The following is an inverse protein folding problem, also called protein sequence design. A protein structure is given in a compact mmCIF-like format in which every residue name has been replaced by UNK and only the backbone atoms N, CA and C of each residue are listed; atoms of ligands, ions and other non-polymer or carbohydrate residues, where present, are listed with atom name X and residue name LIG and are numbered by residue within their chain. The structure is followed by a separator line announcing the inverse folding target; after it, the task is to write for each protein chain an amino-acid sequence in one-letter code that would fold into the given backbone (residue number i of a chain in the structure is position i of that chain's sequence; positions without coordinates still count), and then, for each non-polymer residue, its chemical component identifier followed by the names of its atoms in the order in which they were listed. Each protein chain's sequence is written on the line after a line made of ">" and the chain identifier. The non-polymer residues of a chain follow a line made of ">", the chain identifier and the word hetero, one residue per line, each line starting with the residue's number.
data_IF_581368928214
#
_entry.id   IF_581368928214
#
_cell.length_a   1.000
_cell.length_b   1.000
_cell.length_c   1.000
_cell.angle_alpha   90.00
_cell.angle_beta   90.00
_cell.angle_gamma   90.00
#
_symmetry.space_group_name_H-M   'P 1'
#
loop_
_entity.id
_entity.type
_entity.pdbx_description
1 polymer ?
#
# COMPACT_ATOMS: atom_id res chain seq x y z
N UNK A 1 -22.97 23.88 3.06
CA UNK A 1 -22.23 24.07 1.77
C UNK A 1 -20.54 24.49 1.96
N UNK A 2 -19.78 24.18 3.40
CA UNK A 2 -19.07 24.83 3.28
C UNK A 2 -17.50 23.52 3.61
N UNK A 3 -18.13 22.45 3.66
CA UNK A 3 -16.95 21.04 3.60
C UNK A 3 -15.92 21.23 2.53
N UNK A 4 -16.35 21.61 1.25
CA UNK A 4 -15.35 21.50 -0.05
C UNK A 4 -13.85 22.21 0.11
N UNK A 5 -14.36 23.24 0.59
CA UNK A 5 -13.11 24.27 0.73
C UNK A 5 -11.80 23.83 2.00
N UNK A 6 -12.51 23.44 3.10
CA UNK A 6 -11.57 22.54 4.16
C UNK A 6 -10.96 21.66 3.78
N UNK A 7 -11.40 20.64 3.10
CA UNK A 7 -10.75 19.23 2.22
C UNK A 7 -9.21 19.74 1.24
N UNK A 8 -10.03 21.00 0.49
CA UNK A 8 -8.72 21.34 -0.02
C UNK A 8 -7.35 21.92 0.68
N UNK A 9 -7.71 22.55 1.83
CA UNK A 9 -6.54 23.06 2.09
C UNK A 9 -5.62 21.96 3.17
N UNK A 10 -6.54 21.48 3.45
CA UNK A 10 -6.22 20.06 4.29
C UNK A 10 -5.21 19.08 3.49
N UNK A 11 -5.67 18.80 1.96
CA UNK A 11 -5.04 17.84 0.97
C UNK A 11 -3.94 19.02 0.98
N UNK A 12 -3.54 20.42 0.98
CA UNK A 12 -2.82 21.21 0.28
C UNK A 12 -1.83 21.45 1.78
N UNK A 13 -1.59 21.63 2.77
CA UNK A 13 -1.02 21.84 3.45
C UNK A 13 -0.29 20.15 3.80
N UNK A 14 -0.94 19.35 3.87
CA UNK A 14 -0.62 17.45 3.98
C UNK A 14 0.04 17.41 2.73
N UNK A 15 0.08 17.88 1.99
CA UNK A 15 0.83 16.80 1.08
C UNK A 15 2.56 17.72 0.90
N UNK A 16 2.15 19.08 1.01
CA UNK A 16 3.45 19.63 0.42
C UNK A 16 3.97 20.17 2.05
N UNK A 17 3.23 20.91 3.12
CA UNK A 17 4.64 20.86 3.79
C UNK A 17 5.16 19.77 4.76
N UNK A 18 4.21 18.55 5.21
CA UNK A 18 4.72 17.48 5.45
C UNK A 18 5.63 16.30 4.92
N UNK A 19 5.65 16.48 4.24
CA UNK A 19 6.66 15.95 2.69
C UNK A 19 7.48 16.80 2.70
N UNK A 20 7.74 17.83 3.08
CA UNK A 20 8.89 18.49 2.77
C UNK A 20 9.90 18.69 4.04
N UNK A 21 9.11 19.08 5.28
CA UNK A 21 9.56 18.77 6.50
C UNK A 21 9.84 17.51 7.15
N UNK A 22 9.25 16.44 7.07
CA UNK A 22 9.95 15.65 6.90
C UNK A 22 10.66 15.06 5.90
N UNK A 23 11.59 15.13 5.10
CA UNK A 23 12.34 14.70 4.34
C UNK A 23 13.86 15.80 5.29
N UNK A 24 13.24 17.21 5.24
CA UNK A 24 14.20 17.88 5.83
C UNK A 24 14.54 17.21 7.38
N UNK A 25 13.66 16.71 8.12
CA UNK A 25 14.13 16.27 9.49
C UNK A 25 14.85 15.08 9.19
N UNK A 26 14.52 14.27 8.22
CA UNK A 26 15.46 13.09 7.79
C UNK A 26 17.02 13.27 7.38
N UNK A 27 16.78 14.60 6.45
CA UNK A 27 18.34 14.69 6.30
C UNK A 27 19.48 15.76 6.57
N UNK A 28 19.01 16.27 7.49
CA UNK A 28 19.35 17.52 8.30
C UNK A 28 19.29 17.71 9.68
N UNK A 29 18.74 16.80 10.31
CA UNK A 29 18.14 16.79 11.68
C UNK A 29 18.75 15.07 12.20
N UNK A 30 18.11 14.15 11.97
CA UNK A 30 18.18 12.91 12.40
C UNK A 30 19.61 12.54 11.78
N UNK A 31 20.45 11.36 12.61
CA UNK A 31 21.43 10.18 12.29
C UNK A 31 20.83 9.45 11.43
N UNK A 32 21.76 8.98 10.42
CA UNK A 32 21.25 8.22 9.14
C UNK A 32 21.11 6.53 10.28
N UNK A 33 19.47 6.07 9.97
CA UNK A 33 18.78 4.81 10.05
C UNK A 33 19.84 3.96 9.98
N UNK A 34 20.32 2.80 10.64
CA UNK A 34 20.29 1.83 9.63
C UNK A 34 19.40 1.02 8.69
N UNK A 35 19.69 0.48 7.88
CA UNK A 35 18.17 0.24 6.96
C UNK A 35 17.61 -1.85 7.86
N UNK A 36 16.62 -1.50 7.51
CA UNK A 36 15.93 -2.88 7.97
C UNK A 36 15.54 -3.31 6.87
N UNK A 37 15.00 -4.69 6.61
CA UNK A 37 14.07 -5.22 6.06
C UNK A 37 12.55 -5.32 7.00
N UNK A 38 11.78 -4.41 6.27
CA UNK A 38 10.92 -4.71 6.65
C UNK A 38 9.51 -5.22 5.75
N UNK A 39 8.76 -5.79 5.96
CA UNK A 39 7.40 -6.23 4.99
C UNK A 39 6.54 -5.80 5.55
N UNK A 40 6.34 -4.55 4.57
CA UNK A 40 4.76 -3.57 4.78
C UNK A 40 5.44 -2.85 6.10
N UNK A 41 3.51 -1.90 6.71
CA UNK A 41 3.66 -1.07 7.36
C UNK A 41 3.93 -2.11 8.87
N UNK A 42 3.71 -3.41 8.95
CA UNK A 42 3.48 -3.19 10.05
C UNK A 42 2.27 -3.63 10.73
N UNK A 43 2.04 -3.75 12.22
CA UNK A 43 1.01 -3.68 12.87
C UNK A 43 -0.11 -2.96 12.68
N UNK A 44 0.48 -1.23 12.11
CA UNK A 44 -0.65 -0.26 11.79
C UNK A 44 -1.27 -0.71 10.58
N UNK A 45 -1.49 -1.89 9.76
CA UNK A 45 -2.34 -2.21 8.88
C UNK A 45 -3.60 -2.66 9.68
N UNK A 46 -3.49 -3.61 10.86
CA UNK A 46 -4.79 -3.57 11.37
C UNK A 46 -5.26 -2.61 12.06
N UNK A 47 -4.72 -1.52 12.35
CA UNK A 47 -5.04 -0.51 13.16
C UNK A 47 -5.66 0.57 12.20
N UNK A 48 -5.47 0.38 10.65
CA UNK A 48 -5.97 1.64 9.69
C UNK A 48 -7.07 0.85 9.91
N UNK A 49 -7.03 -0.87 9.32
CA UNK A 49 -8.56 -1.45 8.97
C UNK A 49 -9.61 -1.08 10.06
N UNK A 50 -8.78 -1.38 11.24
CA UNK A 50 -10.17 -0.90 12.33
C UNK A 50 -10.94 0.08 12.42
N UNK A 51 -9.89 1.10 12.09
CA UNK A 51 -10.52 2.44 11.55
C UNK A 51 -11.61 2.67 10.70
N UNK A 52 -10.97 1.86 9.50
CA UNK A 52 -11.77 1.99 8.25
C UNK A 52 -13.57 1.02 8.49
N UNK A 53 -13.59 0.46 9.24
CA UNK A 53 -14.20 0.05 9.93
C UNK A 53 -15.15 0.53 10.72
N UNK A 54 -14.33 1.54 11.58
CA UNK A 54 -15.18 1.97 12.16
C UNK A 54 -16.02 3.50 11.70
N UNK A 55 -15.71 3.81 10.71
CA UNK A 55 -15.53 4.81 9.46
C UNK A 55 -16.76 4.46 9.33
N UNK A 56 -17.20 3.60 8.35
CA UNK A 56 -17.99 2.61 7.69
C UNK A 56 -19.80 2.61 9.02
N UNK A 57 -19.27 2.35 10.38
CA UNK A 57 -20.46 2.07 11.44
C UNK A 57 -20.88 3.24 11.51
N UNK A 58 -19.99 4.38 11.51
CA UNK A 58 -20.36 5.69 11.91
C UNK A 58 -21.45 6.17 10.86
N UNK A 59 -20.92 6.13 9.37
CA UNK A 59 -21.67 6.79 8.41
C UNK A 59 -22.48 6.21 8.61
N UNK A 60 -23.00 4.73 8.44
CA UNK A 60 -24.49 4.10 8.55
C UNK A 60 -25.23 4.41 9.66
N UNK A 61 -24.36 4.92 10.88
CA UNK A 61 -25.34 5.42 11.80
C UNK A 61 -25.79 6.96 11.48
N UNK A 62 -24.99 7.53 11.04
CA UNK A 62 -25.33 9.09 10.50
C UNK A 62 -26.49 9.05 9.79
N UNK A 63 -26.15 8.16 8.60
CA UNK A 63 -26.99 7.70 7.21
C UNK A 63 -28.74 7.63 8.12
N UNK A 64 -28.56 6.84 8.83
CA UNK A 64 -30.14 6.16 9.63
C UNK A 64 -30.37 6.83 10.34
N UNK A 65 -29.76 7.53 11.34
CA UNK A 65 -30.10 7.96 12.80
C UNK A 65 -31.03 9.58 12.13
N UNK A 66 -29.37 10.37 11.84
CA UNK A 66 -29.25 11.53 11.08
C UNK A 66 -30.12 11.91 10.28
N UNK A 67 -30.06 11.46 8.79
CA UNK A 67 -30.83 11.75 7.73
C UNK A 67 -31.98 11.41 7.17
N UNK A 68 -32.25 10.12 7.63
CA UNK A 68 -33.54 9.66 7.78
C UNK A 68 -34.34 10.10 8.85
N UNK A 69 -35.53 10.96 8.35
CA UNK A 69 -36.29 11.69 8.99
C UNK A 69 -37.69 10.56 9.95
N UNK A 70 -37.52 10.46 11.30
CA UNK A 70 -37.47 8.98 11.95
C UNK A 70 -39.49 9.46 12.45
N UNK A 71 -39.86 10.00 11.60
CA UNK A 71 -40.83 10.56 12.36
C UNK A 71 -42.71 9.60 11.84
N UNK A 72 -42.18 8.67 11.39
CA UNK A 72 -43.01 8.13 10.77
C UNK A 72 -42.78 5.98 10.79
N UNK A 73 -41.34 5.80 11.55
CA UNK A 73 -40.80 4.72 11.43
C UNK A 73 -40.43 4.01 12.95
N UNK A 74 -41.25 2.62 13.54
CA UNK A 74 -40.43 2.25 14.42
C UNK A 74 -39.08 2.28 14.84
N UNK A 75 -38.84 2.32 16.16
CA UNK A 75 -37.53 2.06 16.41
C UNK A 75 -36.89 0.80 16.18
N UNK A 76 -37.53 -0.25 16.31
CA UNK A 76 -37.32 -1.84 16.02
C UNK A 76 -36.73 -1.61 13.98
N UNK A 77 -38.01 -1.22 13.01
CA UNK A 77 -37.35 -1.13 11.65
C UNK A 77 -36.52 -0.26 11.64
N UNK A 78 -35.73 0.99 12.19
CA UNK A 78 -34.63 1.82 12.45
C UNK A 78 -32.93 1.12 12.65
N UNK A 79 -33.14 0.02 14.06
CA UNK A 79 -31.97 -0.93 14.00
C UNK A 79 -31.81 -1.65 12.83
N UNK A 80 -32.61 -2.88 12.71
CA UNK A 80 -32.94 -3.34 11.62
C UNK A 80 -32.26 -2.96 10.02
N UNK A 81 -33.15 -2.13 9.69
CA UNK A 81 -32.39 -1.35 8.50
C UNK A 81 -30.96 -0.74 8.89
N UNK A 82 -30.28 -0.56 10.09
CA UNK A 82 -28.92 -0.22 10.60
C UNK A 82 -28.20 -1.60 10.43
N UNK A 83 -28.63 -2.87 11.02
CA UNK A 83 -27.96 -3.95 10.97
C UNK A 83 -27.73 -4.62 9.28
N UNK A 84 -29.12 -4.54 8.82
CA UNK A 84 -28.43 -4.61 7.28
C UNK A 84 -27.75 -4.00 6.48
N UNK A 85 -27.64 -2.88 6.47
CA UNK A 85 -27.27 -1.85 6.42
C UNK A 85 -25.58 -1.66 6.59
N UNK A 86 -25.14 -2.02 7.90
CA UNK A 86 -23.81 -2.16 7.82
C UNK A 86 -23.28 -3.58 7.57
N UNK A 87 -24.30 -4.67 7.58
CA UNK A 87 -23.85 -6.21 7.28
C UNK A 87 -23.54 -6.00 5.80
N UNK A 88 -24.42 -5.54 4.83
CA UNK A 88 -24.48 -5.10 3.31
C UNK A 88 -22.74 -4.53 3.26
N UNK A 89 -22.74 -3.00 3.65
CA UNK A 89 -21.74 -2.70 3.61
C UNK A 89 -19.94 -3.22 3.52
N UNK A 90 -20.35 -4.36 5.16
CA UNK A 90 -18.84 -5.38 5.32
C UNK A 90 -18.55 -6.39 4.60
N UNK A 91 -19.86 -6.66 4.11
CA UNK A 91 -19.87 -7.89 2.94
C UNK A 91 -19.27 -7.20 1.50
N UNK A 92 -19.83 -6.14 0.81
CA UNK A 92 -19.03 -5.50 -0.12
C UNK A 92 -17.42 -4.87 0.00
N UNK A 93 -17.08 -4.22 0.87
CA UNK A 93 -16.02 -4.74 1.60
C UNK A 93 -15.19 -5.64 1.42
N UNK A 94 -15.40 -7.09 2.03
CA UNK A 94 -15.07 -7.96 1.84
C UNK A 94 -14.63 -8.57 0.67
N UNK A 95 -15.77 -8.30 0.04
CA UNK A 95 -15.87 -8.61 -1.28
C UNK A 95 -14.50 -7.51 -2.23
N UNK A 96 -14.42 -7.02 -1.96
CA UNK A 96 -13.57 -5.76 -3.24
C UNK A 96 -11.92 -6.23 -2.56
N UNK A 97 -11.76 -7.11 -1.53
CA UNK A 97 -10.59 -7.07 -0.93
C UNK A 97 -10.08 -8.06 -1.38
N UNK A 98 -11.25 -9.12 -1.66
CA UNK A 98 -11.11 -10.30 -2.39
C UNK A 98 -10.74 -10.62 -3.97
N UNK A 99 -11.52 -9.46 -4.21
CA UNK A 99 -11.05 -8.78 -6.00
C UNK A 99 -9.57 -8.00 -5.55
N UNK A 100 -9.44 -7.27 -4.73
CA UNK A 100 -7.97 -6.94 -5.29
C UNK A 100 -7.11 -7.62 -4.58
N UNK A 101 -6.35 -8.41 -5.36
CA UNK A 101 -4.99 -9.14 -5.24
C UNK A 101 -4.21 -8.36 -4.63
N UNK A 102 -3.59 -9.28 -3.32
CA UNK A 102 -2.69 -7.69 -2.81
C UNK A 102 -1.19 -7.66 -3.24
N UNK A 103 -1.27 -8.62 -3.92
CA UNK A 103 0.30 -8.49 -4.78
C UNK A 103 -0.50 -8.61 -6.53
N UNK A 104 0.71 -7.57 -7.15
CA UNK A 104 0.37 -7.20 -8.42
C UNK A 104 0.98 -8.55 -9.10
N UNK A 105 1.16 -8.69 -9.96
CA UNK A 105 1.42 -9.94 -11.06
C UNK A 105 2.97 -9.44 -11.56
N UNK A 106 3.35 -8.74 -11.53
CA UNK A 106 4.55 -8.46 -11.34
C UNK A 106 5.64 -8.87 -10.29
N UNK A 107 4.93 -8.33 -8.96
CA UNK A 107 6.17 -8.71 -8.04
C UNK A 107 5.50 -9.85 -7.60
N UNK A 108 4.60 -11.07 -7.57
CA UNK A 108 4.18 -12.15 -7.56
C UNK A 108 5.58 -13.11 -8.63
N UNK A 109 5.62 -12.55 -9.31
CA UNK A 109 6.57 -12.56 -10.66
C UNK A 109 8.03 -12.99 -10.08
N UNK A 110 8.50 -11.76 -9.37
CA UNK A 110 9.64 -11.35 -8.91
C UNK A 110 9.97 -12.22 -7.60
N UNK A 111 9.03 -12.23 -6.55
CA UNK A 111 8.95 -13.22 -5.21
C UNK A 111 9.51 -14.69 -5.59
N UNK A 112 8.17 -15.38 -6.96
CA UNK A 112 8.50 -16.52 -7.52
C UNK A 112 9.92 -16.68 -8.70
N UNK A 113 10.37 -15.69 -9.05
CA UNK A 113 12.19 -16.02 -9.18
C UNK A 113 12.89 -16.09 -7.99
N UNK A 114 12.64 -15.29 -7.39
CA UNK A 114 13.66 -15.11 -5.89
C UNK A 114 13.38 -16.75 -5.28
N UNK A 115 12.41 -16.84 -5.24
CA UNK A 115 12.22 -18.39 -4.14
C UNK A 115 13.19 -19.07 -5.09
N UNK A 116 12.89 -19.23 -6.94
CA UNK A 116 13.78 -20.37 -7.82
C UNK A 116 15.44 -20.21 -7.42
N UNK A 117 15.53 -18.65 -7.06
CA UNK A 117 17.45 -18.63 -7.19
C UNK A 117 17.57 -19.20 -6.08
N UNK A 118 16.74 -18.65 -4.79
CA UNK A 118 16.99 -19.16 -3.56
C UNK A 118 17.19 -20.80 -3.20
N UNK A 119 16.21 -21.36 -3.97
CA UNK A 119 16.50 -22.83 -3.72
C UNK A 119 17.37 -23.38 -4.63
N UNK A 120 17.90 -22.14 -5.55
CA UNK A 120 19.19 -22.87 -6.46
C UNK A 120 20.31 -22.62 -6.04
N UNK A 121 20.70 -21.63 -4.85
CA UNK A 121 21.98 -21.53 -4.38
C UNK A 121 21.82 -22.60 -2.81
N UNK A 122 20.61 -22.62 -1.84
CA UNK A 122 20.56 -23.59 -1.26
C UNK A 122 20.68 -24.86 -1.13
N UNK A 123 20.41 -25.73 -2.52
CA UNK A 123 20.62 -26.68 -3.12
C UNK A 123 22.18 -27.30 -3.35
N UNK A 124 22.29 -25.96 -3.62
CA UNK A 124 24.28 -26.13 -3.91
C UNK A 124 25.67 -26.04 -3.27
N UNK A 125 25.05 -26.24 -1.89
CA UNK A 125 26.39 -26.37 -0.63
C UNK A 125 26.17 -27.99 -0.64
N UNK A 126 25.50 -28.55 -1.36
CA UNK A 126 26.47 -30.02 -1.51
C UNK A 126 27.29 -30.18 -2.70
N UNK A 127 27.41 -29.70 -3.36
CA UNK A 127 28.63 -29.51 -4.30
C UNK A 127 29.04 -27.69 -4.80
N UNK A 128 30.24 -27.37 -4.58
CA UNK A 128 30.71 -26.16 -5.53
C UNK A 128 30.04 -25.65 -6.54
N UNK A 129 29.71 -24.31 -6.06
CA UNK A 129 28.81 -23.29 -7.24
C UNK A 129 29.79 -22.88 -7.26
N UNK A 130 30.21 -23.12 -8.74
CA UNK A 130 31.02 -22.40 -9.64
C UNK A 130 29.91 -21.22 -10.08
N UNK A 131 30.29 -20.12 -9.53
CA UNK A 131 29.46 -19.03 -10.15
C UNK A 131 29.18 -18.95 -11.62
N UNK A 132 28.03 -19.15 -12.07
CA UNK A 132 28.57 -18.68 -14.18
C UNK A 132 28.73 -17.63 -14.64
N UNK A 133 30.01 -17.67 -14.99
CA UNK A 133 30.67 -16.36 -15.48
C UNK A 133 29.90 -15.98 -16.89
N UNK A 134 28.48 -15.34 -16.56
CA UNK A 134 27.80 -14.36 -16.62
C UNK A 134 28.63 -13.52 -18.27
N UNK A 135 28.05 -13.58 -19.22
CA UNK A 135 28.39 -13.45 -20.68
C UNK A 135 28.43 -11.76 -20.67
N UNK A 136 29.16 -11.13 -19.88
CA UNK A 136 29.59 -9.77 -20.46
C UNK A 136 30.11 -9.48 -21.93
N UNK A 137 29.61 -10.03 -22.86
CA UNK A 137 29.99 -10.05 -24.13
C UNK A 137 29.69 -9.34 -24.76
N UNK A 138 28.34 -8.55 -24.03
CA UNK A 138 27.83 -7.68 -25.13
C UNK A 138 27.76 -5.83 -24.79
N UNK A 139 29.12 -5.45 -23.89
CA UNK A 139 28.85 -3.54 -23.73
C UNK A 139 30.67 -3.21 -24.11
N UNK A 140 31.45 -4.26 -24.92
CA UNK A 140 32.72 -3.95 -25.11
C UNK A 140 33.00 -3.29 -26.38
N UNK A 141 31.72 -3.72 -27.06
CA UNK A 141 32.33 -3.16 -28.71
C UNK A 141 31.88 -1.60 -28.82
N UNK A 142 31.71 -0.57 -28.03
CA UNK A 142 31.22 0.52 -28.36
C UNK A 142 32.49 1.77 -28.28
N UNK A 143 33.43 1.63 -28.18
CA UNK A 143 34.26 2.50 -27.30
C UNK A 143 36.02 3.00 -28.25
N UNK A 144 35.81 2.43 -29.52
CA UNK A 144 36.75 2.27 -30.46
C UNK A 144 36.71 2.92 -31.72
N UNK A 145 35.91 3.92 -32.14
CA UNK A 145 35.65 4.42 -33.10
C UNK A 145 35.23 6.27 -32.94
N UNK A 146 36.32 6.25 -32.31
CA UNK A 146 36.30 8.10 -32.16
C UNK A 146 37.49 8.92 -32.58
N UNK A 147 38.61 8.01 -33.03
CA UNK A 147 40.32 9.03 -32.83
C UNK A 147 40.43 8.16 -34.02
N UNK A 148 40.09 8.91 -35.53
CA UNK A 148 40.44 9.37 -36.92
C UNK A 148 40.25 10.43 -37.23
N UNK A 149 40.82 11.41 -36.97
CA UNK A 149 40.48 12.94 -37.81
C UNK A 149 41.77 13.46 -38.30
N UNK A 150 42.09 14.11 -39.52
CA UNK A 150 43.34 14.00 -39.57
C UNK A 150 44.11 15.26 -39.36
#
# INVERSE_FOLDING_TARGET
>A
MLLPHSALTALSSALFCWRRLAGYKFCYVQQRVIPRSQEGIGSWIGILNFVAYMGVTVTCYIAIFIFHDLHSASHFQLLLTFVIAERAVGIFKFAIEAFLSSKSVAQQRIEEYNEDVLDAVLSKDTAEVAVPKGKRAHLQNGSASAASGP
#
